data_IF_287098920659
#
_entry.id   IF_287098920659
#
_cell.length_a   1.000
_cell.length_b   1.000
_cell.length_c   1.000
_cell.angle_alpha   90.00
_cell.angle_beta   90.00
_cell.angle_gamma   90.00
#
_symmetry.space_group_name_H-M   'P 1'
#
loop_
_entity.id
_entity.type
_entity.pdbx_description
1 polymer ?
#
# COMPACT_ATOMS: atom_id res chain seq x y z
N UNK A 1 -49.39 65.89 -16.35
CA UNK A 1 -48.92 64.73 -17.19
C UNK A 1 -47.55 64.20 -16.26
N UNK A 2 -47.87 62.96 -16.01
CA UNK A 2 -46.70 62.02 -15.07
C UNK A 2 -46.15 61.09 -15.52
N UNK A 3 -45.42 61.03 -15.75
CA UNK A 3 -44.35 60.32 -16.57
C UNK A 3 -44.09 58.33 -15.31
N UNK A 4 -44.65 57.77 -15.61
CA UNK A 4 -44.08 56.80 -14.36
C UNK A 4 -42.90 56.18 -14.67
N UNK A 5 -41.88 56.07 -14.17
CA UNK A 5 -40.45 55.56 -14.33
C UNK A 5 -40.56 53.92 -13.34
N UNK A 6 -40.39 53.01 -14.79
CA UNK A 6 -40.56 51.70 -14.24
C UNK A 6 -39.01 50.74 -14.23
N UNK A 7 -39.08 50.72 -12.92
CA UNK A 7 -37.98 49.59 -12.37
C UNK A 7 -38.07 48.67 -12.66
N UNK A 8 -37.48 48.14 -13.45
CA UNK A 8 -36.92 46.42 -13.91
C UNK A 8 -36.16 46.27 -12.90
N UNK A 9 -36.38 45.57 -11.56
CA UNK A 9 -35.64 44.73 -10.83
C UNK A 9 -35.31 43.35 -11.59
N UNK A 10 -33.79 43.85 -11.96
CA UNK A 10 -32.93 42.29 -12.65
C UNK A 10 -32.94 41.91 -11.46
N UNK A 11 -33.85 40.18 -11.41
CA UNK A 11 -33.00 38.88 -10.59
C UNK A 11 -31.62 38.12 -10.70
N UNK A 12 -30.78 38.57 -10.64
CA UNK A 12 -29.77 37.94 -10.69
C UNK A 12 -29.83 36.45 -10.14
N UNK A 13 -30.21 35.63 -10.74
CA UNK A 13 -30.34 33.93 -10.47
C UNK A 13 -28.57 33.83 -10.27
N UNK A 14 -27.74 33.35 -8.74
CA UNK A 14 -26.40 33.02 -8.92
C UNK A 14 -27.10 31.59 -8.75
N UNK A 15 -26.84 30.72 -10.43
CA UNK A 15 -26.81 29.64 -10.00
C UNK A 15 -25.59 29.02 -9.24
N UNK A 16 -25.60 28.37 -8.16
CA UNK A 16 -24.55 27.92 -7.62
C UNK A 16 -23.82 26.61 -8.38
N UNK A 17 -23.20 26.18 -9.29
CA UNK A 17 -22.57 25.00 -9.70
C UNK A 17 -21.85 24.07 -8.67
N UNK A 18 -22.48 23.18 -7.42
CA UNK A 18 -21.92 22.65 -6.79
C UNK A 18 -21.43 21.60 -7.52
N UNK A 19 -20.02 22.12 -7.97
CA UNK A 19 -19.41 21.01 -8.45
C UNK A 19 -19.05 19.79 -7.28
N UNK A 20 -20.04 18.97 -8.02
CA UNK A 20 -19.57 17.97 -7.29
C UNK A 20 -18.45 16.93 -7.08
N UNK A 21 -17.38 17.03 -6.69
CA UNK A 21 -16.45 16.21 -6.77
C UNK A 21 -16.46 14.84 -6.80
N UNK A 22 -17.13 14.48 -7.55
CA UNK A 22 -17.35 12.44 -8.05
C UNK A 22 -16.15 12.29 -7.96
N UNK A 23 -16.40 11.48 -6.76
CA UNK A 23 -15.44 10.71 -6.09
C UNK A 23 -15.06 9.17 -7.65
N UNK A 24 -14.37 9.95 -8.43
CA UNK A 24 -13.99 9.32 -9.36
C UNK A 24 -13.34 7.45 -8.42
N UNK A 25 -14.14 6.45 -8.46
CA UNK A 25 -13.82 5.44 -7.46
C UNK A 25 -12.87 4.85 -7.89
N UNK A 26 -11.97 4.90 -6.46
CA UNK A 26 -10.18 4.79 -6.41
C UNK A 26 -10.03 3.47 -7.31
N UNK A 27 -9.84 2.83 -8.04
CA UNK A 27 -9.21 2.10 -8.84
C UNK A 27 -8.37 0.83 -8.41
N UNK A 28 -8.67 -0.24 -8.34
CA UNK A 28 -8.08 -1.41 -7.10
C UNK A 28 -6.40 -1.54 -8.43
N UNK A 29 -5.31 -1.32 -8.20
CA UNK A 29 -3.77 -1.27 -8.56
C UNK A 29 -2.57 -1.53 -8.11
N UNK A 30 -1.98 -1.15 -8.84
CA UNK A 30 -0.30 -0.96 -8.08
C UNK A 30 0.48 0.23 -8.37
N UNK A 31 -0.08 1.08 -8.42
CA UNK A 31 0.44 2.69 -8.29
C UNK A 31 0.21 3.65 -7.27
N UNK A 32 0.45 4.55 -7.21
CA UNK A 32 0.51 5.92 -6.20
C UNK A 32 -0.69 6.43 -5.99
N UNK A 33 -2.05 6.30 -4.97
CA UNK A 33 -3.38 6.55 -5.32
C UNK A 33 -3.91 5.48 -6.02
N UNK A 34 -3.63 3.96 -5.97
CA UNK A 34 -4.79 3.17 -6.68
C UNK A 34 -4.98 2.26 -4.92
N UNK A 35 -5.91 2.31 -5.12
CA UNK A 35 -6.64 1.07 -3.89
C UNK A 35 -5.69 0.02 -3.85
N UNK A 36 -4.86 -1.19 -2.89
CA UNK A 36 -4.10 -2.19 -3.27
C UNK A 36 -4.87 -3.13 -2.76
N UNK A 37 -4.55 -3.92 -4.01
CA UNK A 37 -4.86 -5.55 -4.23
C UNK A 37 -5.19 -5.92 -3.15
N UNK A 38 -5.86 -6.76 -2.07
CA UNK A 38 -6.45 -7.29 -1.67
C UNK A 38 -5.33 -9.18 -1.37
N UNK A 39 -4.16 -9.47 -0.42
CA UNK A 39 -3.62 -10.48 -0.39
C UNK A 39 -4.01 -11.55 0.27
N UNK A 40 -5.03 -12.71 -0.60
CA UNK A 40 -5.60 -13.81 0.00
C UNK A 40 -5.10 -14.94 -0.50
N UNK A 41 -5.39 -16.04 0.84
CA UNK A 41 -4.65 -17.24 0.39
C UNK A 41 -3.08 -17.51 0.27
N UNK A 42 -2.31 -16.66 1.37
CA UNK A 42 -1.55 -16.83 1.45
C UNK A 42 -0.99 -18.30 2.03
N UNK A 43 0.20 -19.41 1.87
CA UNK A 43 0.15 -20.24 2.72
C UNK A 43 -0.62 -20.86 4.25
N UNK A 44 -1.02 -21.28 4.57
CA UNK A 44 -1.91 -21.33 6.27
C UNK A 44 -2.88 -20.62 5.89
N UNK A 45 -3.81 -19.90 4.60
CA UNK A 45 -5.22 -19.73 4.64
C UNK A 45 -5.08 -18.40 5.42
N UNK A 46 -4.22 -17.20 5.60
CA UNK A 46 -4.71 -16.34 5.91
C UNK A 46 -4.56 -15.53 5.30
N UNK A 47 -5.10 -14.39 5.59
CA UNK A 47 -5.91 -13.24 4.20
C UNK A 47 -4.66 -11.47 5.07
N UNK A 48 -4.16 -10.92 4.16
CA UNK A 48 -4.00 -9.54 4.74
C UNK A 48 -4.66 -8.66 4.33
N UNK A 49 -5.47 -8.45 5.53
CA UNK A 49 -7.08 -7.20 5.37
C UNK A 49 -6.23 -5.91 5.70
N UNK A 50 -5.73 -5.13 5.16
CA UNK A 50 -5.10 -3.73 5.16
C UNK A 50 -6.47 -2.22 5.14
N UNK A 51 -7.12 -2.63 4.66
CA UNK A 51 -8.54 -1.81 4.58
C UNK A 51 -9.16 -1.51 5.73
N UNK A 52 -9.25 -2.57 6.92
CA UNK A 52 -10.05 -2.48 8.05
C UNK A 52 -9.24 -1.70 9.06
N UNK A 53 -8.13 -1.18 9.07
CA UNK A 53 -7.17 -0.42 10.10
C UNK A 53 -7.92 1.10 10.65
N UNK A 54 -7.74 1.33 11.31
CA UNK A 54 -8.50 2.80 12.00
C UNK A 54 -7.65 3.91 11.99
N UNK A 55 -6.05 3.21 12.10
CA UNK A 55 -4.78 4.46 11.75
C UNK A 55 -3.83 3.46 11.22
N UNK A 56 -2.81 4.59 10.99
CA UNK A 56 -1.57 3.84 11.14
C UNK A 56 -1.09 3.26 9.39
N UNK A 57 -0.38 2.76 9.16
CA UNK A 57 0.40 2.41 7.83
C UNK A 57 0.36 0.75 7.74
N UNK A 58 0.31 0.30 6.73
CA UNK A 58 1.10 -1.33 6.07
C UNK A 58 1.68 -0.81 4.52
N UNK A 59 3.15 -1.91 5.21
CA UNK A 59 4.18 -1.61 4.60
C UNK A 59 4.46 -3.22 4.22
N UNK A 60 3.95 -3.49 2.74
CA UNK A 60 3.32 -4.57 1.87
C UNK A 60 5.25 -4.73 1.22
N UNK A 61 6.18 -5.83 1.50
CA UNK A 61 7.61 -5.76 0.58
C UNK A 61 7.37 -7.07 0.47
N UNK A 62 7.71 -7.43 -0.97
CA UNK A 62 7.73 -8.34 -2.05
C UNK A 62 9.39 -8.73 -2.30
N UNK A 63 9.91 -9.98 -1.67
CA UNK A 63 11.04 -10.61 -2.35
C UNK A 63 11.20 -11.74 -2.62
N UNK A 64 12.51 -12.48 -2.66
CA UNK A 64 13.00 -13.56 -2.86
C UNK A 64 14.26 -13.71 -2.76
N UNK A 65 14.83 -14.92 -2.05
CA UNK A 65 15.71 -15.42 -2.14
C UNK A 65 16.69 -15.30 -3.36
N UNK A 66 16.18 -15.58 -4.43
CA UNK A 66 16.84 -15.19 -5.35
C UNK A 66 17.16 -14.30 -6.24
N UNK A 67 16.50 -13.04 -5.47
CA UNK A 67 17.00 -11.67 -6.22
C UNK A 67 17.67 -10.91 -4.88
N UNK A 68 18.49 -10.96 -5.28
CA UNK A 68 19.96 -9.76 -4.08
C UNK A 68 18.99 -8.68 -3.59
N UNK A 69 18.83 -7.75 -4.49
CA UNK A 69 17.92 -6.34 -4.00
C UNK A 69 17.41 -6.64 -3.53
N UNK A 70 15.58 -7.32 -3.33
CA UNK A 70 14.98 -7.34 -2.69
C UNK A 70 15.00 -7.99 -1.36
N UNK A 71 16.23 -8.73 -1.17
CA UNK A 71 16.86 -9.28 0.08
C UNK A 71 17.20 -8.77 0.81
N UNK A 72 18.16 -7.65 0.25
CA UNK A 72 18.82 -7.14 0.88
C UNK A 72 17.46 -6.15 1.45
N UNK A 73 17.03 -5.33 0.76
CA UNK A 73 15.72 -4.30 0.91
C UNK A 73 14.94 -4.81 2.29
N UNK A 74 14.50 -6.12 2.09
CA UNK A 74 13.58 -7.50 2.83
C UNK A 74 14.35 -6.64 4.67
N UNK A 75 15.77 -6.85 4.71
CA UNK A 75 16.97 -7.15 5.68
C UNK A 75 16.32 -5.52 6.25
N UNK A 76 16.70 -4.90 5.44
CA UNK A 76 17.27 -3.15 5.77
C UNK A 76 15.80 -2.79 6.37
N UNK A 77 14.59 -2.83 5.65
CA UNK A 77 13.23 -2.44 6.30
C UNK A 77 12.73 -3.17 7.94
N UNK A 78 13.37 -4.08 7.75
CA UNK A 78 12.90 -5.05 8.85
C UNK A 78 13.78 -4.35 9.96
N UNK A 79 14.86 -4.18 9.88
CA UNK A 79 15.93 -3.50 10.85
C UNK A 79 15.43 -2.56 11.13
N UNK A 80 14.96 -1.81 10.34
CA UNK A 80 14.50 -0.15 10.75
C UNK A 80 12.84 -0.26 11.72
N UNK A 81 12.25 -1.13 11.23
CA UNK A 81 10.67 -0.73 11.54
C UNK A 81 10.58 -1.95 12.95
N UNK A 82 10.97 -2.66 12.92
CA UNK A 82 10.93 -4.15 13.92
C UNK A 82 10.28 -3.33 15.38
N UNK A 83 11.01 -2.64 16.16
CA UNK A 83 10.99 -2.12 17.40
C UNK A 83 9.82 -0.97 17.01
N UNK A 84 9.36 -0.51 16.12
CA UNK A 84 8.49 0.88 15.76
C UNK A 84 6.78 -0.07 16.74
N UNK A 85 5.68 1.19 16.94
CA UNK A 85 4.37 0.69 17.12
C UNK A 85 3.81 0.35 16.79
N UNK A 86 3.41 -1.04 16.47
CA UNK A 86 2.57 -1.99 15.54
C UNK A 86 1.31 -0.80 14.95
N UNK A 87 0.67 0.08 16.16
CA UNK A 87 -0.29 1.19 15.44
C UNK A 87 0.32 1.68 14.51
N UNK A 88 1.18 2.54 14.64
CA UNK A 88 1.62 3.09 13.65
C UNK A 88 2.14 2.58 12.05
N UNK A 89 2.62 1.19 11.84
CA UNK A 89 2.83 0.55 11.11
C UNK A 89 3.22 -1.22 11.54
N UNK A 90 2.12 -1.27 10.34
CA UNK A 90 2.16 -3.56 10.08
C UNK A 90 3.17 -3.46 8.97
N UNK A 91 3.70 -4.17 9.31
CA UNK A 91 4.80 -4.78 8.22
C UNK A 91 4.46 -6.33 7.69
N UNK A 92 4.44 -6.86 6.22
CA UNK A 92 3.95 -7.73 5.54
C UNK A 92 5.02 -7.96 4.71
N UNK A 93 6.11 -8.63 5.49
CA UNK A 93 7.19 -8.72 3.83
C UNK A 93 6.73 -10.63 3.05
N UNK A 94 6.42 -10.64 1.81
CA UNK A 94 5.75 -11.83 0.78
C UNK A 94 7.16 -12.44 0.58
N UNK A 95 7.76 -13.66 0.80
CA UNK A 95 8.02 -14.20 -0.13
C UNK A 95 7.97 -15.11 -1.49
N UNK A 96 8.37 -14.46 -2.71
CA UNK A 96 8.23 -15.20 -3.92
C UNK A 96 9.12 -16.13 -4.32
N UNK A 97 9.45 -16.53 -3.39
CA UNK A 97 9.76 -18.19 -3.65
C UNK A 97 9.28 -19.29 -3.94
N UNK A 98 9.46 -20.54 -4.43
CA UNK A 98 8.88 -21.35 -4.80
C UNK A 98 8.89 -22.52 -4.08
N UNK A 99 9.55 -22.97 -3.54
CA UNK A 99 10.12 -23.99 -2.29
C UNK A 99 10.14 -23.33 -1.35
N UNK A 100 9.30 -23.81 -0.36
CA UNK A 100 9.40 -23.39 1.67
C UNK A 100 11.08 -23.61 2.24
N UNK A 101 11.83 -24.50 1.47
CA UNK A 101 12.90 -24.87 2.09
C UNK A 101 14.00 -23.38 1.93
N UNK A 102 13.27 -23.12 0.91
CA UNK A 102 14.61 -21.62 0.10
C UNK A 102 14.30 -20.75 1.17
N UNK A 103 12.58 -20.27 1.38
CA UNK A 103 12.17 -19.64 2.36
C UNK A 103 12.53 -19.53 3.60
N UNK A 104 12.44 -21.06 4.08
CA UNK A 104 12.96 -20.87 5.40
C UNK A 104 14.63 -21.12 6.13
N UNK A 105 15.13 -21.59 5.31
CA UNK A 105 16.85 -21.13 5.45
C UNK A 105 17.37 -20.06 4.95
N UNK A 106 16.53 -19.24 3.70
CA UNK A 106 16.55 -17.94 3.78
C UNK A 106 16.47 -17.07 5.35
N UNK A 107 15.56 -17.12 5.90
CA UNK A 107 15.26 -16.24 6.74
C UNK A 107 16.34 -16.52 8.16
N UNK A 108 16.50 -17.74 8.21
CA UNK A 108 17.63 -17.98 8.97
C UNK A 108 19.05 -17.62 9.03
N UNK A 109 19.09 -17.66 7.48
CA UNK A 109 20.32 -16.85 7.01
C UNK A 109 20.55 -15.76 7.30
N UNK A 110 19.59 -14.98 7.34
CA UNK A 110 19.25 -13.44 7.06
C UNK A 110 18.99 -13.00 8.71
N UNK A 111 18.89 -13.98 9.72
CA UNK A 111 18.47 -13.66 11.32
C UNK A 111 17.17 -12.83 11.04
N UNK A 112 16.17 -13.27 10.72
CA UNK A 112 14.99 -12.53 9.86
C UNK A 112 13.57 -13.37 11.02
N UNK A 113 13.23 -12.88 11.87
CA UNK A 113 12.14 -13.70 12.60
C UNK A 113 10.76 -13.55 11.80
N UNK A 114 9.88 -15.08 12.53
CA UNK A 114 9.27 -15.53 10.88
C UNK A 114 7.57 -14.73 11.56
N UNK A 115 7.72 -13.75 12.29
CA UNK A 115 6.22 -13.21 12.77
C UNK A 115 6.06 -12.41 11.56
N UNK A 116 6.68 -11.67 10.76
CA UNK A 116 6.55 -10.82 9.51
C UNK A 116 6.40 -11.76 8.83
N UNK A 117 7.38 -12.57 8.49
CA UNK A 117 7.74 -12.92 6.92
C UNK A 117 6.88 -14.03 6.85
N UNK A 118 6.09 -13.70 5.12
CA UNK A 118 4.89 -14.84 4.62
C UNK A 118 5.40 -15.74 3.59
N UNK A 119 4.76 -16.33 3.07
CA UNK A 119 5.15 -17.70 1.90
C UNK A 119 4.30 -17.46 0.98
N UNK A 120 4.33 -16.92 -0.14
CA UNK A 120 3.07 -17.31 -1.56
C UNK A 120 3.50 -18.73 -1.84
N UNK A 121 4.52 -19.66 -1.84
CA UNK A 121 4.62 -20.91 -2.34
C UNK A 121 4.65 -20.70 -3.95
N UNK A 122 3.81 -19.71 -5.03
CA UNK A 122 3.62 -19.82 -6.03
C UNK A 122 4.26 -19.01 -7.20
N UNK A 123 5.52 -18.60 -6.70
CA UNK A 123 6.58 -17.45 -7.10
C UNK A 123 6.17 -16.60 -8.42
N UNK A 124 6.52 -16.97 -9.37
CA UNK A 124 5.94 -16.14 -10.60
C UNK A 124 4.81 -16.39 -11.39
N UNK A 125 3.88 -17.65 -11.15
CA UNK A 125 2.28 -18.14 -11.03
C UNK A 125 1.24 -17.49 -10.61
N UNK A 126 1.99 -16.28 -9.08
CA UNK A 126 1.51 -15.99 -8.41
C UNK A 126 0.24 -15.03 -9.12
N UNK A 127 -1.31 -15.27 -8.39
CA UNK A 127 -1.57 -14.31 -8.32
C UNK A 127 -1.62 -12.53 -7.99
N UNK A 128 -0.55 -12.85 -6.99
CA UNK A 128 -0.09 -11.33 -6.39
C UNK A 128 0.67 -10.75 -6.85
N UNK A 129 1.55 -11.94 -7.94
CA UNK A 129 2.62 -11.28 -9.01
C UNK A 129 2.61 -10.40 -10.20
N UNK A 130 0.94 -10.64 -10.62
CA UNK A 130 0.16 -9.57 -11.58
C UNK A 130 -0.40 -8.77 -10.70
N UNK A 131 -1.32 -8.87 -10.00
CA UNK A 131 -1.95 -7.61 -9.27
C UNK A 131 -0.98 -6.42 -8.61
N UNK A 132 0.26 -6.87 -8.25
CA UNK A 132 1.13 -5.83 -7.66
C UNK A 132 2.13 -5.24 -9.14
N UNK A 133 2.40 -5.92 -10.03
CA UNK A 133 3.01 -5.84 -10.88
C UNK A 133 4.04 -5.87 -10.56
N UNK A 134 4.73 -6.88 -10.04
CA UNK A 134 5.97 -7.50 -9.78
C UNK A 134 6.55 -8.13 -10.84
N UNK A 135 6.49 -8.40 -11.97
CA UNK A 135 7.21 -8.60 -13.56
C UNK A 135 7.79 -7.12 -13.69
N UNK A 136 8.08 -5.87 -13.08
CA UNK A 136 8.83 -4.73 -13.58
C UNK A 136 10.17 -5.05 -12.03
N UNK A 137 10.05 -6.32 -11.25
CA UNK A 137 10.75 -6.29 -9.86
C UNK A 137 9.94 -6.25 -8.79
N UNK A 138 10.87 -7.12 -8.02
CA UNK A 138 10.21 -6.84 -6.54
C UNK A 138 10.31 -5.92 -5.93
N UNK A 139 8.93 -5.29 -5.37
CA UNK A 139 8.84 -3.95 -4.98
C UNK A 139 8.07 -3.77 -3.20
N UNK A 140 8.25 -2.77 -2.92
CA UNK A 140 7.29 -2.70 -1.46
C UNK A 140 6.26 -1.36 -1.88
N UNK A 141 5.24 -1.60 -1.25
CA UNK A 141 4.49 -0.80 -1.19
C UNK A 141 3.86 -0.35 0.26
N UNK A 142 3.79 1.01 0.58
CA UNK A 142 3.25 1.65 1.47
C UNK A 142 2.06 1.75 1.57
N UNK A 143 0.92 1.64 2.24
CA UNK A 143 -0.52 1.55 2.30
C UNK A 143 -1.57 2.19 3.47
N UNK A 144 -1.83 3.28 3.01
CA UNK A 144 -2.33 3.96 4.40
C UNK A 144 -3.79 3.34 5.40
N UNK A 145 -4.15 3.75 6.19
CA UNK A 145 -5.73 3.25 6.48
C UNK A 145 -6.78 3.14 5.78
N UNK A 146 -6.74 3.39 4.80
CA UNK A 146 -7.94 3.59 3.95
C UNK A 146 -7.67 2.96 2.31
N UNK A 147 -7.01 2.21 2.85
CA UNK A 147 -6.21 0.71 1.19
C UNK A 147 -5.60 1.50 0.52
N UNK A 148 -5.25 2.92 0.83
CA UNK A 148 -4.65 3.59 -0.42
C UNK A 148 -2.92 3.57 -0.83
N UNK A 149 -2.31 3.22 -1.69
CA UNK A 149 -1.03 2.95 -2.31
C UNK A 149 -0.33 4.77 -1.97
N UNK A 150 0.31 4.80 -1.09
CA UNK A 150 1.16 6.08 -0.56
C UNK A 150 2.11 6.44 -0.53
N UNK A 151 2.88 4.90 -1.32
CA UNK A 151 4.36 5.05 -1.93
C UNK A 151 4.44 3.47 -2.19
N UNK A 152 5.57 3.70 -3.37
CA UNK A 152 5.87 2.55 -3.87
C UNK A 152 7.39 2.47 -4.05
N UNK A 153 8.57 1.57 -3.88
CA UNK A 153 9.46 1.09 -4.26
C UNK A 153 10.32 1.95 -2.58
N UNK A 154 9.57 2.56 -1.83
CA UNK A 154 10.87 2.87 -0.68
C UNK A 154 11.89 2.28 0.05
N UNK A 155 12.96 3.27 0.33
CA UNK A 155 13.99 3.21 0.97
C UNK A 155 13.75 2.95 2.52
N UNK A 156 14.30 3.01 3.64
CA UNK A 156 14.06 2.41 5.06
C UNK A 156 13.52 4.09 5.59
N UNK A 157 14.22 4.66 5.05
CA UNK A 157 14.61 6.16 5.76
C UNK A 157 13.43 7.28 4.93
N UNK A 158 12.79 6.53 3.72
CA UNK A 158 11.17 7.17 2.99
C UNK A 158 10.03 7.02 3.70
N UNK A 159 10.17 5.61 3.91
CA UNK A 159 9.27 4.67 4.93
C UNK A 159 9.14 5.72 6.50
N UNK A 160 10.40 5.77 7.13
CA UNK A 160 10.40 6.51 8.09
C UNK A 160 10.02 8.41 8.01
N UNK A 161 10.35 8.74 6.84
CA UNK A 161 9.77 10.10 6.91
C UNK A 161 8.32 10.23 6.32
N UNK A 162 7.89 9.29 5.82
CA UNK A 162 6.06 9.49 5.65
C UNK A 162 5.39 9.10 6.98
N UNK A 163 5.68 7.97 7.65
CA UNK A 163 4.93 7.43 9.03
C UNK A 163 5.26 7.83 10.19
N UNK A 164 6.70 9.23 9.87
CA UNK A 164 6.68 10.18 11.01
C UNK A 164 6.13 11.79 11.28
N UNK A 165 5.81 12.16 9.76
CA UNK A 165 5.50 13.30 9.47
C UNK A 165 3.78 13.22 9.65
N UNK A 166 3.13 11.94 10.13
CA UNK A 166 1.89 12.21 9.98
C UNK A 166 1.19 12.64 11.18
N UNK A 167 2.49 12.20 12.34
CA UNK A 167 1.54 12.85 13.67
C UNK A 167 1.94 14.70 14.04
#
# INVERSE_FOLDING_TARGET
MKIGTCVLSAAVFRLFLSAGTDKAGMTEGYRLGDLAPRIESLENNRDIDFRNRSEGYTLVNFWAAYDADSRVRNIALWNKVKDWDSTRITVYSVSMDEKLSVFTETLKTDGLESANQWYDGKGKSSSLYKAYGLKKGLRNFLIDAKGVIVGVDLTPEAVSRIVHKSV
#
